data_IF_366896683671
#
_entry.id   IF_366896683671
#
_cell.length_a   1.000
_cell.length_b   1.000
_cell.length_c   1.000
_cell.angle_alpha   90.00
_cell.angle_beta   90.00
_cell.angle_gamma   90.00
#
_symmetry.space_group_name_H-M   'P 1'
#
loop_
_entity.id
_entity.type
_entity.pdbx_description
1 polymer ?
#
# COMPACT_ATOMS: atom_id res chain seq x y z
N UNK A 1 7.93 8.36 -59.65
CA UNK A 1 9.10 7.92 -59.30
C UNK A 1 10.52 8.10 -59.04
N UNK A 2 10.91 9.55 -59.08
CA UNK A 2 12.10 10.06 -58.72
C UNK A 2 11.97 10.69 -56.93
N UNK A 3 10.32 11.04 -56.80
CA UNK A 3 10.01 11.72 -55.87
C UNK A 3 9.68 11.01 -54.71
N UNK A 4 9.63 9.83 -55.08
CA UNK A 4 9.48 8.57 -53.93
C UNK A 4 10.43 7.75 -53.35
N UNK A 5 11.67 7.81 -53.91
CA UNK A 5 12.67 7.17 -53.55
C UNK A 5 13.61 8.48 -53.07
N UNK A 6 12.78 9.41 -52.11
CA UNK A 6 13.50 10.52 -51.43
C UNK A 6 13.19 9.82 -49.85
N UNK A 7 11.48 9.29 -49.71
CA UNK A 7 11.62 8.50 -48.93
C UNK A 7 11.75 7.41 -48.10
N UNK A 8 12.35 6.16 -48.64
CA UNK A 8 13.27 5.42 -48.41
C UNK A 8 14.45 5.69 -47.23
N UNK A 9 13.75 5.93 -46.29
CA UNK A 9 15.19 5.70 -44.97
C UNK A 9 15.91 4.62 -45.14
N UNK A 10 17.19 4.62 -45.91
CA UNK A 10 18.06 3.17 -45.56
C UNK A 10 18.53 3.41 -44.59
N UNK A 11 18.50 1.49 -44.32
CA UNK A 11 19.11 1.50 -43.04
C UNK A 11 20.38 1.67 -42.35
N UNK A 12 20.77 2.14 -41.31
CA UNK A 12 21.89 2.79 -41.15
C UNK A 12 22.71 1.88 -39.94
N UNK A 13 23.66 1.89 -40.16
CA UNK A 13 24.78 1.11 -39.53
C UNK A 13 25.16 1.66 -38.24
N UNK A 14 25.38 1.49 -37.03
CA UNK A 14 25.08 2.29 -35.78
C UNK A 14 26.85 1.31 -34.84
N UNK A 15 27.79 2.23 -34.56
CA UNK A 15 28.17 1.65 -33.22
C UNK A 15 27.80 1.58 -32.22
N UNK A 16 27.50 0.60 -31.49
CA UNK A 16 26.84 0.24 -29.84
C UNK A 16 28.04 1.03 -29.25
N UNK A 17 27.66 1.64 -28.19
CA UNK A 17 28.91 2.55 -27.53
C UNK A 17 28.67 1.98 -26.37
N UNK A 18 27.36 1.82 -25.60
CA UNK A 18 27.25 1.25 -24.00
C UNK A 18 25.75 0.06 -24.32
N UNK A 19 25.66 0.15 -22.68
CA UNK A 19 24.53 -0.73 -22.77
C UNK A 19 23.50 -0.22 -21.16
N UNK A 20 22.08 0.31 -20.99
CA UNK A 20 21.95 0.96 -20.02
C UNK A 20 21.03 -0.54 -19.10
N UNK A 21 20.35 -0.43 -18.24
CA UNK A 21 19.71 -1.21 -17.53
C UNK A 21 18.71 -0.20 -16.55
N UNK A 22 17.81 0.23 -16.82
CA UNK A 22 16.54 0.62 -15.86
C UNK A 22 15.75 -0.02 -14.95
N UNK A 23 16.02 -1.78 -14.99
CA UNK A 23 15.58 -2.51 -14.32
C UNK A 23 13.91 -3.23 -14.94
N UNK A 24 13.59 -2.22 -15.99
CA UNK A 24 12.18 -2.42 -16.36
C UNK A 24 12.29 -3.49 -17.92
N UNK A 25 12.04 -4.95 -18.09
CA UNK A 25 12.66 -5.47 -18.67
C UNK A 25 12.36 -4.59 -19.87
N UNK A 26 10.96 -4.46 -20.66
CA UNK A 26 10.37 -3.54 -21.91
C UNK A 26 10.75 -2.73 -22.17
N UNK A 27 11.69 -1.43 -21.37
CA UNK A 27 12.44 -0.33 -21.53
C UNK A 27 13.48 -0.59 -21.77
N UNK A 28 14.45 -1.81 -21.45
CA UNK A 28 15.67 -1.76 -21.87
C UNK A 28 15.38 -3.02 -23.11
N UNK A 29 14.69 -3.72 -23.18
CA UNK A 29 14.09 -4.30 -24.44
C UNK A 29 14.10 -3.42 -25.80
N UNK A 30 13.17 -2.67 -25.63
CA UNK A 30 12.65 -2.02 -26.91
C UNK A 30 13.48 -0.41 -27.30
N UNK A 31 14.15 -0.18 -26.00
CA UNK A 31 14.78 1.47 -27.01
C UNK A 31 16.32 1.46 -27.21
N UNK A 32 16.16 2.12 -28.40
CA UNK A 32 17.68 2.29 -28.67
C UNK A 32 17.50 4.30 -28.17
N UNK A 33 18.98 4.87 -27.64
CA UNK A 33 19.57 5.72 -27.42
C UNK A 33 20.03 6.43 -28.52
N UNK A 34 19.86 7.42 -29.17
CA UNK A 34 20.82 7.72 -30.27
C UNK A 34 20.67 9.50 -30.21
N UNK A 35 22.17 9.86 -30.97
CA UNK A 35 21.94 11.67 -30.75
C UNK A 35 20.85 12.24 -32.02
N UNK A 36 20.37 12.89 -31.31
CA UNK A 36 18.99 13.68 -32.25
C UNK A 36 19.07 13.61 -33.63
N UNK A 37 20.28 14.27 -34.19
CA UNK A 37 20.05 14.53 -35.46
C UNK A 37 20.38 12.70 -36.41
N UNK A 38 19.91 11.73 -35.26
CA UNK A 38 19.97 10.43 -35.85
C UNK A 38 18.71 10.27 -36.01
N UNK A 39 17.99 10.24 -35.33
CA UNK A 39 16.31 10.67 -34.57
C UNK A 39 15.23 11.31 -36.15
N UNK A 40 16.51 12.36 -36.10
CA UNK A 40 15.40 13.48 -37.00
C UNK A 40 15.73 13.15 -38.63
N UNK A 41 17.15 12.29 -39.13
CA UNK A 41 17.16 12.02 -40.30
C UNK A 41 16.58 10.65 -40.27
N UNK A 42 16.12 9.29 -39.56
CA UNK A 42 15.50 8.32 -39.43
C UNK A 42 14.45 8.71 -39.73
N UNK A 43 13.52 9.33 -39.25
CA UNK A 43 12.17 9.78 -39.16
C UNK A 43 11.79 11.02 -40.30
N UNK A 44 12.87 11.35 -41.45
CA UNK A 44 12.76 12.27 -41.72
C UNK A 44 12.06 13.55 -41.82
N UNK A 45 12.46 13.97 -40.69
CA UNK A 45 12.03 15.44 -39.68
C UNK A 45 12.69 16.63 -39.58
N UNK A 46 13.84 16.87 -40.56
CA UNK A 46 14.49 17.77 -40.97
C UNK A 46 14.68 18.56 -39.55
N UNK A 47 14.57 19.73 -38.97
CA UNK A 47 14.96 20.17 -38.03
C UNK A 47 13.73 19.84 -37.03
N UNK A 48 12.64 19.22 -37.35
CA UNK A 48 11.64 19.08 -36.87
C UNK A 48 11.52 18.52 -35.56
N UNK A 49 11.07 18.22 -34.26
CA UNK A 49 11.34 17.70 -33.61
C UNK A 49 9.73 16.76 -32.76
N UNK A 50 9.96 15.48 -32.17
CA UNK A 50 8.03 15.13 -31.85
C UNK A 50 7.92 15.60 -30.79
N UNK A 51 8.80 16.13 -30.27
CA UNK A 51 8.64 16.76 -28.59
C UNK A 51 9.88 16.83 -27.56
N UNK A 52 9.70 17.62 -26.74
CA UNK A 52 10.82 18.31 -25.69
C UNK A 52 10.44 17.57 -24.38
N UNK A 53 11.47 16.74 -23.68
CA UNK A 53 11.13 16.49 -22.25
C UNK A 53 11.37 17.42 -21.69
N UNK A 54 10.48 17.87 -20.99
CA UNK A 54 11.37 18.94 -19.13
C UNK A 54 11.10 17.92 -17.78
N UNK A 55 12.51 18.08 -17.23
CA UNK A 55 12.53 17.26 -16.54
C UNK A 55 12.74 18.13 -14.69
N UNK A 56 11.80 17.56 -14.00
CA UNK A 56 11.29 18.21 -13.19
C UNK A 56 12.38 18.00 -11.48
N UNK A 57 12.54 18.82 -10.59
CA UNK A 57 13.50 17.94 -9.33
C UNK A 57 12.44 17.02 -8.71
N UNK A 58 11.38 17.62 -8.51
CA UNK A 58 10.07 16.88 -7.82
C UNK A 58 9.23 16.32 -9.19
N UNK A 59 9.58 14.75 -8.77
CA UNK A 59 8.43 13.85 -10.11
C UNK A 59 6.67 14.44 -9.24
N UNK A 60 6.54 15.18 -8.50
CA UNK A 60 5.22 15.26 -8.09
C UNK A 60 4.53 17.01 -8.13
N UNK A 61 5.69 17.60 -8.58
CA UNK A 61 5.85 18.80 -9.46
C UNK A 61 5.38 18.81 -10.96
N UNK A 62 5.31 17.93 -11.47
CA UNK A 62 4.89 17.43 -12.71
C UNK A 62 3.88 18.51 -12.99
N UNK A 63 2.28 18.66 -12.56
CA UNK A 63 1.50 19.01 -13.18
C UNK A 63 1.00 20.27 -12.52
N UNK A 64 1.75 21.13 -11.44
CA UNK A 64 2.13 22.29 -11.56
C UNK A 64 2.99 23.05 -12.60
N UNK A 65 4.32 22.27 -13.09
CA UNK A 65 4.94 22.65 -13.91
C UNK A 65 4.18 22.72 -15.58
N UNK A 66 3.40 21.95 -16.00
CA UNK A 66 2.60 21.47 -17.18
C UNK A 66 1.82 22.96 -16.70
N UNK A 67 0.66 22.92 -15.97
CA UNK A 67 0.21 24.39 -15.73
C UNK A 67 0.45 25.54 -16.17
N UNK A 68 2.08 25.56 -15.57
CA UNK A 68 3.04 26.65 -16.24
C UNK A 68 3.11 27.30 -17.53
N UNK A 69 3.86 25.69 -18.14
CA UNK A 69 3.98 25.80 -19.50
C UNK A 69 2.59 26.19 -20.66
N UNK A 70 1.79 24.94 -20.00
CA UNK A 70 0.39 25.37 -21.02
C UNK A 70 -0.02 26.24 -21.92
N UNK A 71 -0.22 27.79 -21.32
CA UNK A 71 -0.40 29.37 -21.44
C UNK A 71 0.57 29.45 -22.16
N UNK A 72 1.90 29.04 -22.53
CA UNK A 72 3.04 29.33 -23.51
C UNK A 72 2.69 28.59 -24.92
N UNK A 73 2.14 27.48 -24.73
CA UNK A 73 2.40 26.72 -25.98
C UNK A 73 0.77 26.85 -27.49
N UNK A 74 1.00 26.67 -28.52
CA UNK A 74 -0.34 27.02 -29.33
C UNK A 74 -0.66 25.50 -29.95
N UNK A 75 -1.74 25.42 -30.53
CA UNK A 75 -2.47 24.06 -30.68
C UNK A 75 -1.47 24.18 -32.19
N UNK A 76 -1.20 22.81 -32.64
CA UNK A 76 -1.49 21.11 -31.79
C UNK A 76 -0.74 20.70 -30.82
N UNK A 77 0.55 21.68 -30.11
CA UNK A 77 0.94 21.50 -28.90
C UNK A 77 0.38 21.29 -27.64
N UNK A 78 0.84 20.02 -26.97
CA UNK A 78 -0.20 20.17 -25.98
C UNK A 78 1.12 19.61 -24.70
N UNK A 79 0.96 19.93 -23.11
CA UNK A 79 2.12 19.68 -22.57
C UNK A 79 1.40 18.05 -21.60
N UNK A 80 1.70 16.86 -21.66
CA UNK A 80 1.36 15.71 -20.65
C UNK A 80 2.54 15.73 -20.24
N UNK A 81 2.23 14.93 -18.56
CA UNK A 81 2.93 14.83 -17.25
C UNK A 81 3.05 13.05 -17.74
N UNK A 82 4.46 12.82 -17.30
CA UNK A 82 4.66 11.12 -16.64
C UNK A 82 3.54 10.44 -16.28
N UNK A 83 2.51 11.36 -15.95
CA UNK A 83 1.07 10.53 -14.88
C UNK A 83 0.54 10.33 -15.85
N UNK A 84 0.05 11.42 -16.86
CA UNK A 84 -1.04 11.32 -18.04
C UNK A 84 -0.58 10.57 -19.24
N UNK A 85 0.78 10.36 -19.20
CA UNK A 85 1.06 8.92 -20.29
C UNK A 85 1.14 7.80 -20.04
N UNK A 86 0.99 7.73 -18.45
CA UNK A 86 1.09 6.50 -17.64
C UNK A 86 -0.50 6.25 -17.11
N UNK A 87 -1.10 6.89 -17.33
CA UNK A 87 -2.89 7.18 -16.21
C UNK A 87 -3.22 5.42 -16.48
N UNK A 88 -3.55 4.66 -17.42
CA UNK A 88 -3.78 3.61 -16.81
C UNK A 88 -3.47 2.45 -15.82
N UNK A 89 -1.91 2.35 -15.88
CA UNK A 89 -1.41 2.09 -15.00
C UNK A 89 -1.60 2.84 -13.19
N UNK A 90 -1.61 4.25 -13.25
CA UNK A 90 -1.87 4.85 -12.01
C UNK A 90 -3.44 4.64 -11.57
N UNK A 91 -4.21 4.22 -12.46
CA UNK A 91 -5.93 4.15 -12.06
C UNK A 91 -6.28 2.65 -11.39
N UNK A 92 -5.24 1.97 -12.22
CA UNK A 92 -5.02 0.64 -11.74
C UNK A 92 -4.37 0.33 -10.28
N UNK A 93 -3.30 0.88 -9.88
CA UNK A 93 -2.77 1.44 -8.89
C UNK A 93 -3.75 1.63 -7.77
N UNK A 94 -4.22 2.85 -8.15
CA UNK A 94 -5.37 3.07 -7.12
C UNK A 94 -6.73 2.83 -6.84
N UNK A 95 -6.89 1.65 -7.77
CA UNK A 95 -8.14 0.78 -7.76
C UNK A 95 -8.09 -0.37 -6.75
N UNK A 96 -6.76 -0.88 -7.10
CA UNK A 96 -5.69 -1.85 -5.93
C UNK A 96 -6.00 -1.46 -4.83
N UNK A 97 -5.28 -0.05 -4.24
CA UNK A 97 -4.83 -0.04 -2.74
C UNK A 97 -6.51 0.20 -2.63
N UNK A 98 -7.39 0.52 -3.21
CA UNK A 98 -9.01 1.24 -2.47
C UNK A 98 -9.38 -0.46 -2.44
N UNK A 99 -9.19 -1.55 -2.93
CA UNK A 99 -9.74 -2.68 -2.99
C UNK A 99 -8.90 -3.51 -1.40
N UNK A 100 -7.97 -3.29 -1.53
CA UNK A 100 -6.66 -3.57 -0.45
C UNK A 100 -7.52 -3.01 1.36
N UNK A 101 -7.20 -1.62 0.57
CA UNK A 101 -8.22 -0.69 2.16
C UNK A 101 -9.64 -1.53 2.56
N UNK A 102 -10.10 -2.10 1.66
CA UNK A 102 -11.67 -2.67 1.88
C UNK A 102 -11.49 -3.82 2.38
N UNK A 103 -10.75 -4.96 2.27
CA UNK A 103 -10.20 -5.85 2.60
C UNK A 103 -9.42 -5.96 3.91
N UNK A 104 -8.50 -4.69 4.41
CA UNK A 104 -8.41 -5.13 5.72
C UNK A 104 -8.57 -4.31 6.25
N UNK A 105 -9.86 -3.47 6.13
CA UNK A 105 -11.03 -3.07 7.18
C UNK A 105 -11.87 -4.31 7.32
N UNK A 106 -12.21 -5.14 6.31
CA UNK A 106 -13.02 -6.28 6.71
C UNK A 106 -12.65 -7.58 7.81
N UNK A 107 -11.34 -7.38 7.66
CA UNK A 107 -10.24 -8.40 8.32
C UNK A 107 -10.58 -7.77 9.96
N UNK A 108 -10.08 -6.57 9.92
CA UNK A 108 -9.85 -5.84 11.24
C UNK A 108 -11.40 -5.64 12.18
N UNK A 109 -12.18 -5.42 11.05
CA UNK A 109 -13.48 -5.71 11.60
C UNK A 109 -13.69 -6.63 12.38
N UNK A 110 -13.58 -8.18 11.80
CA UNK A 110 -14.03 -9.51 12.41
C UNK A 110 -12.78 -9.58 13.35
N UNK A 111 -11.32 -9.26 13.46
CA UNK A 111 -10.32 -9.46 14.60
C UNK A 111 -11.17 -8.88 15.62
N UNK A 112 -11.89 -7.28 15.70
CA UNK A 112 -12.21 -6.74 16.82
C UNK A 112 -13.74 -7.72 17.15
N UNK A 113 -14.31 -8.28 16.32
CA UNK A 113 -15.39 -8.83 16.95
C UNK A 113 -15.25 -9.89 17.88
N UNK A 114 -13.64 -10.66 17.22
CA UNK A 114 -13.37 -12.18 18.57
C UNK A 114 -12.85 -11.37 19.61
N UNK A 115 -12.12 -10.37 19.42
CA UNK A 115 -11.29 -9.88 21.19
C UNK A 115 -12.98 -9.13 21.75
N UNK A 116 -13.98 -8.91 21.49
CA UNK A 116 -15.07 -8.36 21.86
C UNK A 116 -15.79 -10.01 22.45
N UNK A 117 -16.36 -10.86 21.62
CA UNK A 117 -16.65 -11.79 21.83
C UNK A 117 -15.74 -12.75 23.42
N UNK A 118 -14.60 -12.72 23.32
CA UNK A 118 -13.39 -13.03 24.19
C UNK A 118 -13.55 -12.13 25.37
N UNK A 119 -13.39 -11.12 25.23
CA UNK A 119 -13.98 -9.88 26.33
C UNK A 119 -15.09 -10.59 27.44
N UNK A 120 -16.08 -10.69 26.40
CA UNK A 120 -17.59 -10.80 27.01
C UNK A 120 -17.29 -12.18 27.77
N UNK A 121 -16.23 -13.51 27.34
CA UNK A 121 -16.43 -14.51 27.73
C UNK A 121 -15.66 -14.36 29.14
N UNK A 122 -14.92 -13.77 29.32
CA UNK A 122 -13.89 -13.21 30.19
C UNK A 122 -14.96 -12.32 31.47
N UNK A 123 -15.74 -11.60 31.05
CA UNK A 123 -16.63 -10.95 32.00
C UNK A 123 -17.84 -12.18 33.07
N UNK A 124 -18.25 -12.42 31.54
CA UNK A 124 -19.36 -13.54 32.26
C UNK A 124 -18.38 -14.62 33.25
N UNK A 125 -17.38 -14.65 32.66
CA UNK A 125 -16.90 -15.49 33.68
C UNK A 125 -16.48 -14.94 35.14
N UNK A 126 -16.07 -13.69 35.18
CA UNK A 126 -15.92 -13.00 36.55
C UNK A 126 -16.77 -12.46 37.22
N UNK A 127 -17.86 -12.44 37.12
CA UNK A 127 -19.42 -12.16 37.31
C UNK A 127 -19.44 -11.96 38.74
N UNK A 128 -18.99 -13.10 39.71
CA UNK A 128 -18.87 -12.92 40.93
C UNK A 128 -17.83 -12.17 41.67
N UNK A 129 -16.66 -11.97 41.03
CA UNK A 129 -15.51 -11.32 41.23
C UNK A 129 -16.10 -9.35 41.06
N UNK A 130 -16.75 -8.98 40.13
CA UNK A 130 -17.79 -7.99 39.50
C UNK A 130 -18.36 -7.56 41.33
N UNK A 131 -19.25 -8.53 42.02
CA UNK A 131 -20.20 -8.19 42.22
C UNK A 131 -20.09 -8.28 43.64
N UNK A 132 -18.45 -8.64 44.16
CA UNK A 132 -17.87 -8.44 45.14
C UNK A 132 -17.23 -7.04 45.22
N UNK A 133 -17.11 -6.90 44.18
CA UNK A 133 -16.55 -5.28 44.01
C UNK A 133 -17.32 -4.31 44.41
N UNK A 134 -18.61 -4.33 43.62
CA UNK A 134 -19.39 -3.67 43.72
C UNK A 134 -19.90 -3.57 45.19
N UNK A 135 -20.10 -4.49 45.74
CA UNK A 135 -21.10 -4.69 47.31
C UNK A 135 -19.43 -3.90 48.03
N UNK A 136 -18.50 -3.63 47.85
CA UNK A 136 -17.56 -3.12 48.58
C UNK A 136 -17.31 -1.12 48.52
N UNK A 137 -18.70 -1.32 47.01
CA UNK A 137 -18.39 0.37 46.38
C UNK A 137 -17.95 0.69 45.25
N UNK A 138 -17.82 -0.03 44.92
CA UNK A 138 -17.02 0.24 43.15
C UNK A 138 -17.75 0.78 42.34
N UNK A 139 -17.33 1.89 41.72
CA UNK A 139 -17.93 2.68 40.62
C UNK A 139 -18.11 1.74 39.36
N UNK A 140 -19.59 2.16 38.66
CA UNK A 140 -19.46 1.67 37.53
C UNK A 140 -18.15 2.17 36.86
N UNK A 141 -17.68 3.11 36.88
CA UNK A 141 -16.45 3.96 35.69
C UNK A 141 -15.11 3.10 36.37
N UNK A 142 -15.01 2.80 37.47
CA UNK A 142 -13.88 1.50 37.72
C UNK A 142 -13.88 0.48 37.49
N UNK A 143 -15.05 -0.01 37.45
CA UNK A 143 -15.38 -1.45 36.85
C UNK A 143 -14.97 -1.29 35.19
N UNK A 144 -15.33 -0.65 34.14
CA UNK A 144 -15.02 -0.32 32.94
C UNK A 144 -13.68 0.32 32.46
N UNK A 145 -12.89 1.02 33.39
CA UNK A 145 -11.57 1.04 32.82
C UNK A 145 -10.80 0.00 33.50
N UNK A 146 -11.16 -1.36 34.33
CA UNK A 146 -10.16 -2.17 34.49
C UNK A 146 -10.40 -3.41 33.41
N UNK A 147 -11.64 -3.20 32.34
CA UNK A 147 -11.93 -3.89 31.25
C UNK A 147 -11.12 -3.71 30.31
N UNK A 148 -11.54 -2.11 30.14
CA UNK A 148 -10.84 -1.25 28.89
C UNK A 148 -9.13 -1.43 29.15
N UNK A 149 -8.53 -1.82 30.17
CA UNK A 149 -7.38 -1.41 30.51
C UNK A 149 -6.77 -3.27 30.10
N UNK A 150 -7.73 -4.07 30.31
CA UNK A 150 -7.12 -5.23 29.93
C UNK A 150 -7.40 -5.28 28.25
N UNK A 151 -8.17 -4.77 27.84
CA UNK A 151 -8.46 -4.95 25.94
C UNK A 151 -7.34 -3.65 25.65
N UNK A 152 -6.74 -2.65 26.23
CA UNK A 152 -5.66 -1.74 25.65
C UNK A 152 -4.34 -2.75 25.60
N UNK A 153 -4.18 -3.36 26.81
CA UNK A 153 -3.05 -4.25 27.08
C UNK A 153 -2.72 -5.14 25.80
N UNK A 154 -4.20 -6.08 25.45
CA UNK A 154 -4.49 -7.36 24.57
C UNK A 154 -3.94 -6.54 23.32
N UNK A 155 -4.68 -5.40 22.89
CA UNK A 155 -4.23 -4.42 21.68
C UNK A 155 -3.00 -4.27 21.47
N UNK A 156 -2.58 -3.19 22.55
CA UNK A 156 -0.94 -3.21 22.61
C UNK A 156 0.20 -4.32 22.45
N UNK A 157 0.05 -5.30 23.46
CA UNK A 157 0.59 -6.63 22.23
C UNK A 157 0.76 -7.25 21.33
N UNK A 158 -0.90 -7.33 20.90
CA UNK A 158 -1.26 -8.03 19.45
C UNK A 158 -0.58 -6.53 18.48
N UNK A 159 -0.63 -5.53 18.58
CA UNK A 159 0.17 -4.38 17.64
C UNK A 159 1.74 -4.64 17.81
N UNK A 160 2.57 -4.68 18.72
CA UNK A 160 3.81 -4.76 18.68
C UNK A 160 3.94 -6.04 18.12
N UNK A 161 3.52 -7.44 18.53
CA UNK A 161 3.47 -8.51 17.92
C UNK A 161 3.44 -8.75 16.56
N UNK A 162 1.98 -8.33 16.15
CA UNK A 162 2.31 -7.77 14.82
C UNK A 162 2.66 -7.12 13.68
N UNK A 163 3.59 -5.89 14.54
CA UNK A 163 4.24 -4.99 14.13
C UNK A 163 5.59 -5.90 13.56
N UNK A 164 6.37 -6.45 14.65
CA UNK A 164 7.58 -7.32 14.46
C UNK A 164 7.47 -8.58 13.48
N UNK A 165 6.39 -9.17 13.45
CA UNK A 165 5.76 -10.50 12.59
C UNK A 165 6.29 -9.81 11.55
N UNK A 166 4.88 -8.52 11.19
CA UNK A 166 5.16 -8.14 9.67
C UNK A 166 6.60 -6.97 9.20
N UNK A 167 6.95 -6.77 10.14
CA UNK A 167 8.45 -6.24 9.40
C UNK A 167 9.42 -7.56 9.59
N UNK A 168 9.55 -8.58 10.27
CA UNK A 168 10.43 -9.35 9.82
C UNK A 168 10.03 -10.44 8.45
N UNK A 169 8.17 -10.57 8.12
CA UNK A 169 8.06 -10.83 6.73
C UNK A 169 8.19 -10.10 5.79
N UNK A 170 8.21 -8.85 5.66
CA UNK A 170 9.09 -7.85 4.82
C UNK A 170 10.29 -7.84 4.52
N UNK A 171 11.20 -8.47 5.52
CA UNK A 171 12.82 -8.31 5.75
C UNK A 171 13.01 -9.63 4.99
N UNK A 172 12.58 -10.63 4.88
CA UNK A 172 12.67 -12.00 4.29
C UNK A 172 11.64 -12.39 2.83
N UNK A 173 10.97 -11.15 2.76
CA UNK A 173 10.11 -11.52 1.59
C UNK A 173 10.17 -12.38 0.19
N UNK A 174 11.40 -12.06 -0.26
CA UNK A 174 12.23 -13.08 -1.15
C UNK A 174 12.54 -13.90 -0.92
N UNK A 175 13.04 -14.02 -0.13
CA UNK A 175 13.42 -15.93 0.58
C UNK A 175 12.34 -16.77 0.91
N UNK A 176 11.15 -15.99 1.58
CA UNK A 176 9.93 -16.74 1.71
C UNK A 176 9.35 -17.17 0.08
N UNK A 177 8.88 -15.78 -0.71
CA UNK A 177 8.83 -16.29 -2.43
C UNK A 177 9.61 -17.79 -2.97
N UNK A 178 10.69 -17.51 -2.88
CA UNK A 178 11.60 -18.93 -3.19
C UNK A 178 11.31 -19.88 -2.67
N UNK A 179 11.37 -19.81 -1.10
CA UNK A 179 11.18 -21.28 -0.80
C UNK A 179 9.70 -21.61 -1.09
N UNK A 180 8.48 -20.61 -1.17
CA UNK A 180 7.12 -20.98 -1.76
C UNK A 180 7.10 -21.99 -2.84
N UNK A 181 8.42 -21.19 -4.18
CA UNK A 181 8.14 -21.29 -5.32
C UNK A 181 8.63 -22.86 -5.44
N UNK A 182 9.48 -22.86 -4.76
CA UNK A 182 10.27 -24.11 -4.70
C UNK A 182 9.26 -25.79 -4.22
N UNK A 183 8.89 -24.90 -2.85
CA UNK A 183 7.85 -25.92 -2.47
C UNK A 183 6.68 -26.41 -3.04
N UNK A 184 6.04 -25.35 -3.53
CA UNK A 184 4.61 -25.65 -4.28
C UNK A 184 5.06 -26.10 -6.00
N UNK A 185 6.37 -25.93 -6.38
CA UNK A 185 6.94 -26.35 -7.77
C UNK A 185 5.96 -25.33 -9.01
N UNK A 186 5.44 -23.84 -8.51
CA UNK A 186 4.77 -22.66 -9.39
C UNK A 186 6.08 -22.15 -9.29
N UNK A 187 6.00 -20.89 -10.56
CA UNK A 187 6.54 -19.88 -10.34
C UNK A 187 5.81 -19.14 -9.78
N UNK A 188 5.93 -18.78 -8.90
CA UNK A 188 4.65 -17.54 -7.88
C UNK A 188 4.73 -16.09 -9.00
N UNK A 189 5.91 -15.73 -9.16
CA UNK A 189 6.17 -14.43 -10.10
C UNK A 189 7.11 -14.73 -11.09
N UNK A 190 6.58 -14.78 -12.26
CA UNK A 190 7.51 -15.29 -13.32
C UNK A 190 7.58 -13.28 -14.28
N UNK A 191 9.35 -13.42 -14.79
CA UNK A 191 9.74 -12.60 -14.54
C UNK A 191 9.44 -11.44 -15.81
N UNK A 192 9.05 -12.39 -17.02
CA UNK A 192 8.19 -11.84 -17.88
C UNK A 192 6.87 -11.00 -17.67
N UNK A 193 6.31 -11.86 -16.61
CA UNK A 193 4.61 -11.45 -16.21
C UNK A 193 4.90 -9.83 -15.41
N UNK A 194 5.58 -10.17 -14.68
CA UNK A 194 5.88 -9.17 -13.28
C UNK A 194 6.83 -7.50 -14.12
N UNK A 195 7.91 -8.23 -14.55
CA UNK A 195 9.14 -7.04 -14.91
C UNK A 195 9.21 -6.68 -14.34
N UNK A 196 9.27 -7.17 -12.83
CA UNK A 196 10.56 -6.19 -11.85
C UNK A 196 11.33 -7.68 -11.85
N UNK A 197 12.50 -7.33 -10.99
CA UNK A 197 13.46 -8.72 -11.06
C UNK A 197 13.89 -8.73 -9.36
N UNK A 198 12.97 -8.26 -8.68
CA UNK A 198 12.62 -8.53 -6.84
C UNK A 198 11.61 -7.56 -6.50
N UNK A 199 10.73 -8.04 -5.59
CA UNK A 199 9.49 -7.93 -5.20
C UNK A 199 10.46 -6.05 -4.26
N UNK A 200 10.00 -4.84 -4.57
CA UNK A 200 10.89 -3.96 -4.16
C UNK A 200 9.83 -3.36 -2.86
N UNK A 201 10.08 -3.62 -2.29
CA UNK A 201 9.32 -2.66 -0.59
C UNK A 201 9.76 -1.96 0.28
N UNK A 202 9.11 -1.13 -0.19
CA UNK A 202 9.35 0.65 0.74
C UNK A 202 8.16 0.71 1.46
N UNK A 203 9.00 0.84 2.62
CA UNK A 203 8.24 1.02 4.12
C UNK A 203 8.43 2.08 4.64
N UNK A 204 6.98 3.02 4.27
CA UNK A 204 6.35 4.12 4.52
C UNK A 204 6.57 4.27 6.26
N UNK A 205 7.33 4.95 6.92
CA UNK A 205 6.72 5.16 8.56
C UNK A 205 5.85 5.60 8.86
N UNK A 206 5.75 6.49 8.57
CA UNK A 206 3.96 7.54 8.43
C UNK A 206 2.73 6.55 8.36
N UNK A 207 2.79 5.42 7.27
CA UNK A 207 1.72 4.77 7.19
C UNK A 207 1.63 3.35 8.24
N UNK A 208 3.15 3.40 8.40
CA UNK A 208 3.00 2.07 9.73
C UNK A 208 2.67 2.41 10.75
N UNK A 209 2.64 3.57 10.98
CA UNK A 209 2.34 4.50 12.47
C UNK A 209 0.90 4.94 12.84
N UNK A 210 0.52 5.31 11.13
CA UNK A 210 -1.50 5.09 11.63
C UNK A 210 -2.00 3.80 11.19
N UNK A 211 -1.26 2.48 10.44
CA UNK A 211 -1.97 1.65 11.16
C UNK A 211 -2.01 0.86 12.59
N UNK A 212 -0.30 1.37 13.19
CA UNK A 212 -0.57 0.87 14.36
C UNK A 212 -1.72 1.46 14.87
N UNK A 213 -2.03 2.63 15.30
CA UNK A 213 -2.60 3.72 15.95
C UNK A 213 -4.12 3.24 15.80
N UNK A 214 -3.99 3.31 14.36
CA UNK A 214 -5.85 2.90 14.07
C UNK A 214 -6.07 1.68 14.86
N UNK A 215 -5.68 0.06 14.22
CA UNK A 215 -5.32 -0.48 15.03
C UNK A 215 -5.81 -0.75 16.56
N UNK A 216 -4.74 -0.26 17.63
CA UNK A 216 -4.89 0.01 18.93
C UNK A 216 -5.92 1.05 19.13
N UNK A 217 -6.71 1.70 18.50
CA UNK A 217 -7.91 2.04 18.78
C UNK A 217 -8.97 1.47 18.49
N UNK A 218 -9.27 0.79 17.33
CA UNK A 218 -10.23 -0.31 17.33
C UNK A 218 -10.29 -1.20 18.41
N UNK A 219 -9.06 -1.94 18.21
CA UNK A 219 -9.35 -2.69 19.71
C UNK A 219 -10.11 -2.26 20.84
N UNK A 220 -9.57 -1.11 21.11
CA UNK A 220 -9.82 -0.41 22.29
C UNK A 220 -11.45 -0.37 22.34
N UNK A 221 -11.92 0.38 20.88
CA UNK A 221 -13.21 0.95 20.99
C UNK A 221 -14.03 -0.95 21.18
N UNK A 222 -13.52 -1.68 20.53
CA UNK A 222 -14.25 -3.26 20.35
C UNK A 222 -14.44 -3.67 21.79
N UNK A 223 -13.20 -3.28 22.66
CA UNK A 223 -13.06 -3.83 24.37
C UNK A 223 -14.84 -2.83 24.80
N UNK A 224 -15.04 -1.37 24.56
CA UNK A 224 -15.48 -0.69 25.50
C UNK A 224 -16.90 -1.48 25.59
N UNK A 225 -17.51 -1.52 24.63
CA UNK A 225 -18.73 -2.39 24.71
C UNK A 225 -18.89 -3.67 25.80
N UNK A 226 -18.24 -4.63 26.14
CA UNK A 226 -18.28 -5.52 26.82
C UNK A 226 -18.23 -4.64 28.05
N UNK A 227 -17.19 -3.91 28.39
CA UNK A 227 -16.88 -3.17 29.83
C UNK A 227 -17.94 -2.95 30.16
N UNK A 228 -18.82 -2.27 29.48
CA UNK A 228 -19.84 -0.92 29.67
C UNK A 228 -21.16 -2.03 30.44
N UNK A 229 -21.35 -2.97 29.73
CA UNK A 229 -22.28 -4.31 30.31
C UNK A 229 -21.95 -5.11 31.46
N UNK A 230 -20.99 -5.30 31.55
CA UNK A 230 -19.78 -5.69 32.83
C UNK A 230 -20.33 -4.80 33.82
N UNK A 231 -20.18 -3.69 33.97
CA UNK A 231 -20.49 -2.23 34.67
C UNK A 231 -21.78 -2.43 35.03
N UNK A 232 -22.74 -2.73 34.13
CA UNK A 232 -24.20 -2.62 34.33
C UNK A 232 -24.94 -4.20 35.08
N UNK A 233 -24.26 -4.70 35.34
CA UNK A 233 -24.66 -6.18 35.73
C UNK A 233 -25.12 -6.17 37.21
N UNK A 234 -26.42 -6.56 37.63
CA UNK A 234 -26.97 -6.16 39.01
C UNK A 234 -26.28 -7.04 39.76
N UNK A 235 -25.66 -6.58 40.70
CA UNK A 235 -24.78 -7.20 41.89
C UNK A 235 -25.85 -8.16 42.73
N UNK A 236 -27.21 -8.28 42.69
CA UNK A 236 -27.36 -8.71 43.49
C UNK A 236 -28.49 -9.80 42.40
N UNK A 237 -28.47 -10.08 41.02
CA UNK A 237 -28.75 -11.15 40.67
C UNK A 237 -27.05 -11.94 40.73
N UNK A 238 -26.03 -11.39 40.68
CA UNK A 238 -24.58 -12.00 40.62
C UNK A 238 -24.48 -12.72 41.83
N UNK A 239 -24.80 -12.50 42.98
CA UNK A 239 -24.94 -13.79 43.89
C UNK A 239 -25.80 -14.59 44.39
N UNK A 240 -27.30 -14.41 43.45
CA UNK A 240 -28.27 -15.32 43.71
C UNK A 240 -28.28 -16.37 42.52
N UNK A 241 -27.22 -16.58 41.57
CA UNK A 241 -26.38 -17.63 40.62
C UNK A 241 -26.19 -19.07 41.84
N UNK A 242 -26.44 -19.26 42.80
CA UNK A 242 -26.03 -20.05 43.60
C UNK A 242 -27.64 -20.84 44.62
#
# INVERSE_FOLDING_TARGET
AINQLREIVLPKDLTVTGIYETGHYVHDSEFLLVPIFIGQELYGLGDALHGITVKTVDPYAAEHVKEAIEPLLSVPQFAQTWIDMNRQYFEAIRLERTVMFFLLFFIIVVAAFGIMSTLITVTVQKRREIGIMKALGANIAQIVWVFLGQGMVVGLFGTLTGLGLGMTLIRYRNEFSHWLARTLHIEIFPREVYQFSSIPAEIIPIDVFKVCISAFLICSIAALIPAYFAARLDPVKALRYE
#
